data_IF_102660945710
#
_entry.id   IF_102660945710
#
_cell.length_a   1.000
_cell.length_b   1.000
_cell.length_c   1.000
_cell.angle_alpha   90.00
_cell.angle_beta   90.00
_cell.angle_gamma   90.00
#
_symmetry.space_group_name_H-M   'P 1'
#
loop_
_entity.id
_entity.type
_entity.pdbx_description
1 polymer ?
#
# COMPACT_ATOMS: atom_id res chain seq x y z
N UNK A 1 -27.83 11.89 -18.09
CA UNK A 1 -26.58 10.99 -18.39
C UNK A 1 -25.88 11.82 -19.56
N UNK A 2 -24.61 12.36 -19.71
CA UNK A 2 -23.92 12.74 -20.20
C UNK A 2 -23.28 11.50 -21.23
N UNK A 3 -23.98 12.17 -22.63
CA UNK A 3 -23.87 10.86 -23.66
C UNK A 3 -22.36 10.53 -24.12
N UNK A 4 -21.29 11.71 -23.57
CA UNK A 4 -19.77 11.40 -23.32
C UNK A 4 -19.08 10.62 -22.57
N UNK A 5 -19.75 10.33 -21.39
CA UNK A 5 -18.94 10.12 -20.27
C UNK A 5 -19.53 8.01 -20.13
N UNK A 6 -18.55 7.22 -20.16
CA UNK A 6 -18.48 6.10 -19.92
C UNK A 6 -18.90 5.30 -18.51
N UNK A 7 -18.73 4.14 -18.28
CA UNK A 7 -18.33 4.04 -16.30
C UNK A 7 -17.54 4.58 -15.87
N UNK A 8 -17.24 4.07 -14.52
CA UNK A 8 -16.31 4.90 -13.65
C UNK A 8 -15.15 3.83 -13.84
N UNK A 9 -14.32 4.02 -13.51
CA UNK A 9 -13.19 3.66 -13.75
C UNK A 9 -12.86 2.01 -12.72
N UNK A 10 -13.57 2.13 -11.39
CA UNK A 10 -13.88 1.31 -11.01
C UNK A 10 -14.95 -0.25 -11.58
N UNK A 11 -15.80 0.04 -12.26
CA UNK A 11 -16.64 -0.73 -13.33
C UNK A 11 -15.67 -1.10 -14.41
N UNK A 12 -14.72 -0.37 -14.86
CA UNK A 12 -13.50 -1.00 -16.03
C UNK A 12 -12.74 -2.00 -14.97
N UNK A 13 -12.07 -1.04 -14.28
CA UNK A 13 -11.21 -2.51 -13.17
C UNK A 13 -12.00 -3.80 -12.59
N UNK A 14 -13.45 -3.62 -13.21
CA UNK A 14 -14.44 -4.85 -12.54
C UNK A 14 -14.03 -5.81 -13.46
N UNK A 15 -14.65 -5.21 -14.96
CA UNK A 15 -14.75 -6.14 -15.81
C UNK A 15 -13.66 -6.58 -16.64
N UNK A 16 -12.33 -5.77 -16.09
CA UNK A 16 -11.15 -6.67 -16.70
C UNK A 16 -10.37 -7.44 -15.67
N UNK A 17 -11.24 -7.77 -14.08
CA UNK A 17 -10.71 -9.22 -13.25
C UNK A 17 -9.86 -8.11 -12.72
N UNK A 18 -9.32 -6.99 -12.54
CA UNK A 18 -8.43 -6.08 -12.02
C UNK A 18 -8.32 -5.31 -10.42
N UNK A 19 -10.01 -4.94 -10.03
CA UNK A 19 -10.35 -4.81 -9.31
C UNK A 19 -10.03 -4.86 -7.95
N UNK A 20 -9.80 -5.80 -7.52
CA UNK A 20 -8.88 -6.25 -6.05
C UNK A 20 -7.71 -6.35 -6.01
N UNK A 21 -7.43 -6.88 -7.32
CA UNK A 21 -5.57 -6.52 -7.54
C UNK A 21 -5.39 -5.12 -7.20
N UNK A 22 -5.56 -4.17 -7.82
CA UNK A 22 -6.01 -2.90 -7.55
C UNK A 22 -5.94 -2.24 -6.51
N UNK A 23 -6.98 -2.27 -5.70
CA UNK A 23 -7.64 -1.73 -4.62
C UNK A 23 -6.31 -2.63 -3.02
N UNK A 24 -5.90 -3.83 -3.63
CA UNK A 24 -4.64 -4.60 -2.33
C UNK A 24 -3.69 -3.86 -2.50
N UNK A 25 -3.19 -3.38 -4.05
CA UNK A 25 -1.76 -2.39 -3.79
C UNK A 25 -2.09 -0.76 -3.66
N UNK A 26 -3.26 -0.47 -3.85
CA UNK A 26 -3.44 0.74 -3.19
C UNK A 26 -3.39 0.67 -1.57
N UNK A 27 -4.46 -0.23 -0.88
CA UNK A 27 -4.08 0.02 0.70
C UNK A 27 -2.48 -0.45 1.19
N UNK A 28 -1.90 -1.14 0.42
CA UNK A 28 -0.16 -1.62 0.49
C UNK A 28 0.01 -0.24 0.69
N UNK A 29 0.03 0.83 -0.01
CA UNK A 29 0.64 2.17 -0.63
C UNK A 29 0.02 3.12 0.51
N UNK A 30 -0.79 3.19 0.48
CA UNK A 30 -1.49 4.21 2.15
C UNK A 30 -0.79 3.38 3.32
N UNK A 31 -0.84 2.55 3.42
CA UNK A 31 0.02 1.90 4.73
C UNK A 31 1.20 2.46 4.95
N UNK A 32 2.28 1.61 3.97
CA UNK A 32 3.48 1.78 3.88
C UNK A 32 3.82 3.12 4.08
N UNK A 33 3.04 4.43 2.79
CA UNK A 33 3.03 5.66 3.14
C UNK A 33 3.18 6.00 4.84
N UNK A 34 2.18 5.81 5.08
CA UNK A 34 1.70 6.55 6.38
C UNK A 34 2.95 5.87 7.49
N UNK A 35 3.68 4.38 7.58
CA UNK A 35 4.51 4.16 8.18
C UNK A 35 5.58 5.09 7.74
N UNK A 36 5.99 5.52 6.70
CA UNK A 36 7.06 5.97 6.01
C UNK A 36 7.06 7.31 7.10
N UNK A 37 6.18 8.14 7.09
CA UNK A 37 6.16 9.61 7.61
C UNK A 37 6.18 9.44 8.85
N UNK A 38 5.52 8.83 9.49
CA UNK A 38 5.98 8.59 11.03
C UNK A 38 7.40 8.17 11.47
N UNK A 39 7.97 7.44 10.77
CA UNK A 39 8.99 7.24 10.73
C UNK A 39 10.23 8.48 10.47
N UNK A 40 9.92 9.19 9.51
CA UNK A 40 10.42 9.98 9.65
C UNK A 40 10.07 11.38 10.67
N UNK A 41 8.74 11.76 10.97
CA UNK A 41 8.64 12.74 11.66
C UNK A 41 9.00 12.54 13.37
N UNK A 42 9.54 11.06 13.63
CA UNK A 42 9.62 10.25 14.87
C UNK A 42 11.14 9.97 14.69
N UNK A 43 11.97 10.89 13.51
CA UNK A 43 13.49 10.35 13.07
C UNK A 43 13.90 8.61 13.58
N UNK A 44 13.02 7.80 13.46
CA UNK A 44 12.95 6.07 13.55
C UNK A 44 13.68 5.54 12.74
N UNK A 45 15.19 4.69 12.56
CA UNK A 45 15.06 3.58 11.76
C UNK A 45 14.29 2.16 11.61
N UNK A 46 13.88 2.01 10.50
CA UNK A 46 13.63 0.66 9.91
C UNK A 46 13.72 -0.57 11.22
N UNK A 47 14.84 -0.63 11.97
CA UNK A 47 14.79 -1.58 13.05
C UNK A 47 13.93 -1.02 14.26
N UNK A 48 14.22 0.64 14.87
CA UNK A 48 13.36 0.56 15.30
C UNK A 48 11.39 0.73 15.44
N UNK A 49 11.35 0.98 14.16
CA UNK A 49 9.96 0.89 13.82
C UNK A 49 9.68 -0.56 13.98
N UNK A 50 10.23 -1.49 13.20
CA UNK A 50 10.36 -2.85 13.58
C UNK A 50 9.62 -3.43 14.82
N UNK A 51 10.79 -2.92 15.89
CA UNK A 51 10.62 -3.64 17.36
C UNK A 51 9.06 -2.52 18.07
N UNK A 52 8.94 -1.73 17.36
CA UNK A 52 7.60 -0.88 17.68
C UNK A 52 6.02 -1.82 17.34
N UNK A 53 6.25 -2.12 16.30
CA UNK A 53 5.39 -2.88 15.19
C UNK A 53 5.33 -4.16 16.15
N UNK A 54 6.31 -4.53 16.55
CA UNK A 54 6.01 -6.08 16.75
C UNK A 54 6.75 -7.38 15.36
N UNK A 55 7.58 -6.64 14.80
CA UNK A 55 7.49 -7.47 13.36
C UNK A 55 9.31 -7.31 13.31
N UNK A 56 9.87 -8.13 12.34
CA UNK A 56 11.23 -7.95 12.09
C UNK A 56 11.29 -7.21 10.80
N UNK A 57 12.90 -6.24 11.10
CA UNK A 57 13.12 -5.54 9.82
C UNK A 57 12.85 -5.94 8.47
N UNK A 58 13.24 -7.01 8.42
CA UNK A 58 12.44 -8.10 6.87
C UNK A 58 11.34 -7.64 6.53
N UNK A 59 10.55 -7.93 7.47
CA UNK A 59 8.90 -7.65 7.03
C UNK A 59 8.75 -5.79 6.73
N UNK A 60 9.31 -4.87 7.77
CA UNK A 60 8.94 -3.46 7.63
C UNK A 60 10.44 -3.56 5.91
N UNK A 61 10.89 -3.94 5.71
CA UNK A 61 11.99 -3.65 4.21
C UNK A 61 10.63 -4.15 3.08
N UNK A 62 10.38 -5.15 3.46
CA UNK A 62 9.13 -5.50 2.41
C UNK A 62 8.10 -4.63 2.20
N UNK A 63 7.45 -4.28 3.48
CA UNK A 63 6.38 -3.57 3.48
C UNK A 63 6.41 -2.42 2.84
N UNK A 64 7.63 -1.81 3.30
CA UNK A 64 7.99 -0.14 2.71
C UNK A 64 8.44 0.13 1.33
N UNK A 65 8.69 -1.38 0.35
CA UNK A 65 9.39 -1.78 -0.93
C UNK A 65 8.07 -1.44 -2.00
N UNK A 66 8.19 -0.65 -2.64
CA UNK A 66 6.84 -0.36 -3.37
C UNK A 66 6.81 -1.03 -4.98
N UNK A 67 8.20 -1.94 -5.20
CA UNK A 67 8.16 -3.39 -6.09
C UNK A 67 7.23 -4.38 -5.17
N UNK A 68 7.73 -4.53 -4.17
CA UNK A 68 6.77 -6.01 -3.82
C UNK A 68 5.52 -5.90 -3.74
N UNK A 69 4.69 -6.70 -3.99
CA UNK A 69 3.37 -7.22 -4.42
C UNK A 69 2.45 -7.88 -2.74
N UNK A 70 3.93 -8.13 -2.49
CA UNK A 70 3.04 -8.63 -0.67
C UNK A 70 2.86 -7.66 0.29
N UNK A 71 1.99 -7.99 0.94
CA UNK A 71 1.48 -7.34 2.07
C UNK A 71 1.36 -8.53 3.28
N UNK A 72 2.25 -8.47 4.08
CA UNK A 72 2.67 -9.71 5.09
C UNK A 72 3.50 -9.03 6.41
N UNK A 73 3.13 -8.61 7.07
CA UNK A 73 3.77 -8.22 8.45
C UNK A 73 3.11 -9.42 9.94
#
# INVERSE_FOLDING_TARGET
>A
MNRNIGSNFDDFLADEGLLAKAEAVAVKRVIAFQIQQMMEERHLSKSAMARLMNTSRTAINRLLDPDNPSVTL
#
